data_IF_162827750571
#
_entry.id   IF_162827750571
#
_cell.length_a   1.000
_cell.length_b   1.000
_cell.length_c   1.000
_cell.angle_alpha   90.00
_cell.angle_beta   90.00
_cell.angle_gamma   90.00
#
_symmetry.space_group_name_H-M   'P 1'
#
loop_
_entity.id
_entity.type
_entity.pdbx_description
1 polymer ?
#
# COMPACT_ATOMS: atom_id res chain seq x y z
N UNK A 1 -20.97 -3.54 0.75
CA UNK A 1 -20.81 -1.30 1.21
C UNK A 1 -19.38 -1.32 1.89
N UNK A 2 -18.32 -0.50 1.17
CA UNK A 2 -17.03 0.08 1.63
C UNK A 2 -17.77 0.08 3.44
N UNK A 3 -16.51 0.03 4.12
CA UNK A 3 -16.62 0.35 5.80
C UNK A 3 -16.39 2.04 5.53
N UNK A 4 -16.62 2.76 6.56
CA UNK A 4 -16.02 4.19 6.74
C UNK A 4 -14.64 4.35 7.05
N UNK A 5 -14.25 3.49 7.43
CA UNK A 5 -12.52 3.36 7.91
C UNK A 5 -11.94 3.07 6.09
N UNK A 6 -12.46 1.99 5.11
CA UNK A 6 -12.02 2.06 3.53
C UNK A 6 -12.25 3.43 3.24
N UNK A 7 -13.17 4.40 3.44
CA UNK A 7 -13.14 5.31 2.64
C UNK A 7 -12.43 6.68 3.34
N UNK A 8 -11.88 6.59 4.66
CA UNK A 8 -11.16 7.18 5.28
C UNK A 8 -9.76 7.29 4.95
N UNK A 9 -9.30 5.76 4.94
CA UNK A 9 -8.02 5.87 3.91
C UNK A 9 -8.18 6.02 2.60
N UNK A 10 -9.26 5.93 1.62
CA UNK A 10 -9.23 5.97 0.28
C UNK A 10 -9.21 7.55 0.23
N UNK A 11 -10.01 8.45 0.61
CA UNK A 11 -10.45 9.26 0.68
C UNK A 11 -9.42 10.24 1.22
N UNK A 12 -8.80 9.86 1.96
CA UNK A 12 -7.55 10.73 2.77
C UNK A 12 -7.38 12.04 1.99
N UNK A 13 -7.09 13.15 3.30
CA UNK A 13 -6.10 14.08 2.69
C UNK A 13 -5.46 14.70 4.06
N UNK A 14 -3.97 15.22 3.84
CA UNK A 14 -3.43 16.15 4.68
C UNK A 14 -4.08 16.83 5.75
N UNK A 15 -4.33 16.68 6.77
CA UNK A 15 -4.60 17.76 7.67
C UNK A 15 -3.68 18.78 8.05
N UNK A 16 -3.63 20.10 7.83
CA UNK A 16 -2.23 20.70 7.57
C UNK A 16 -1.00 20.33 7.57
N UNK A 17 -0.61 19.40 6.51
CA UNK A 17 0.42 18.64 5.67
C UNK A 17 0.91 17.52 6.27
N UNK A 18 -0.49 16.89 7.54
CA UNK A 18 0.44 16.18 8.24
C UNK A 18 -0.48 14.76 7.71
N UNK A 19 0.23 13.91 8.08
CA UNK A 19 -0.57 12.38 7.54
C UNK A 19 -0.60 11.33 8.82
N UNK A 20 0.55 12.08 9.95
CA UNK A 20 -0.23 11.08 11.09
C UNK A 20 -0.78 10.65 11.73
N UNK A 21 -2.54 11.08 10.79
CA UNK A 21 -3.70 10.58 11.14
C UNK A 21 -4.03 9.07 10.52
N UNK A 22 -3.47 8.71 9.26
CA UNK A 22 -3.25 7.72 9.07
C UNK A 22 -2.61 6.58 9.70
N UNK A 23 -2.11 6.74 10.75
CA UNK A 23 -1.17 5.67 11.81
C UNK A 23 -2.40 5.28 12.22
N UNK A 24 -3.58 5.82 13.10
CA UNK A 24 -4.91 5.18 13.97
C UNK A 24 -5.51 4.59 12.60
N UNK A 25 -5.73 5.23 11.19
CA UNK A 25 -6.81 4.17 10.62
C UNK A 25 -5.61 3.04 9.88
N UNK A 26 -4.43 2.94 9.99
CA UNK A 26 -3.51 1.53 9.79
C UNK A 26 -3.33 0.69 10.68
N UNK A 27 -3.49 1.41 12.25
CA UNK A 27 -3.70 0.22 13.45
C UNK A 27 -5.01 -0.54 13.09
N UNK A 28 -5.97 0.77 13.19
CA UNK A 28 -7.33 -0.22 13.42
C UNK A 28 -7.92 -1.16 11.87
N UNK A 29 -6.94 -0.91 10.68
CA UNK A 29 -7.63 -1.86 9.46
C UNK A 29 -6.76 -3.28 9.64
N UNK A 30 -5.20 -2.98 10.21
CA UNK A 30 -4.52 -3.73 10.31
C UNK A 30 -5.09 -4.95 11.99
N UNK A 31 -5.86 -4.16 12.76
CA UNK A 31 -6.40 -5.35 13.78
C UNK A 31 -8.00 -5.86 13.37
N UNK A 32 -8.42 -5.56 12.11
CA UNK A 32 -10.05 -6.14 11.66
C UNK A 32 -9.73 -7.29 11.26
N UNK A 33 -10.58 -8.00 11.80
CA UNK A 33 -10.72 -9.74 11.26
C UNK A 33 -10.31 -10.26 9.55
N UNK A 34 -10.57 -9.31 8.99
CA UNK A 34 -9.79 -9.29 7.63
C UNK A 34 -9.34 -7.90 6.74
N UNK A 35 -7.89 -7.86 7.22
CA UNK A 35 -7.30 -6.84 7.00
C UNK A 35 -6.74 -6.62 5.06
N UNK A 36 -7.15 -7.91 4.95
CA UNK A 36 -6.88 -7.64 3.08
C UNK A 36 -7.94 -6.69 2.66
N UNK A 37 -9.12 -6.65 3.12
CA UNK A 37 -10.31 -5.60 2.31
C UNK A 37 -9.80 -4.30 2.44
N UNK A 38 -8.74 -3.68 3.52
CA UNK A 38 -8.15 -2.55 3.26
C UNK A 38 -6.90 -2.05 2.22
N UNK A 39 -6.79 -3.25 1.69
CA UNK A 39 -5.33 -3.07 0.46
C UNK A 39 -5.92 -2.02 -1.02
N UNK A 40 -6.99 -2.46 -1.47
CA UNK A 40 -6.83 -1.70 -2.38
C UNK A 40 -7.50 0.22 -1.37
N UNK A 41 -7.63 0.11 -0.86
CA UNK A 41 -7.77 1.73 -0.14
C UNK A 41 -6.44 2.00 0.28
N UNK A 42 -5.46 1.53 0.44
CA UNK A 42 -4.48 1.81 0.88
C UNK A 42 -3.11 1.86 -0.54
N UNK A 43 -3.74 0.99 -1.87
CA UNK A 43 -2.89 1.45 -2.91
C UNK A 43 -3.67 2.31 -3.64
N UNK A 44 -4.51 2.86 -3.50
CA UNK A 44 -5.07 4.26 -3.93
C UNK A 44 -4.73 5.45 -3.09
N UNK A 45 -4.74 5.39 -1.80
CA UNK A 45 -4.05 6.84 -1.53
C UNK A 45 -2.41 6.77 -1.82
N UNK A 46 -1.52 5.59 -2.21
CA UNK A 46 -0.47 5.90 -2.74
C UNK A 46 -0.13 6.38 -4.52
N UNK A 47 -1.23 6.04 -4.59
CA UNK A 47 -2.03 6.67 -6.24
C UNK A 47 -1.63 8.13 -5.86
N UNK A 48 -2.90 8.61 -5.17
CA UNK A 48 -3.13 9.97 -4.52
C UNK A 48 -2.09 10.58 -4.10
N UNK A 49 -0.85 9.78 -3.45
CA UNK A 49 0.39 10.65 -3.06
C UNK A 49 1.90 9.90 -3.99
N UNK A 50 1.13 10.11 -5.28
CA UNK A 50 2.88 8.95 -6.13
C UNK A 50 4.51 9.28 -5.59
N UNK A 51 4.68 10.75 -5.37
CA UNK A 51 6.48 11.10 -4.89
C UNK A 51 6.25 11.36 -3.55
N UNK A 52 5.59 10.81 -2.57
CA UNK A 52 5.74 11.30 -1.38
C UNK A 52 5.46 9.46 -0.68
N UNK A 53 6.42 9.36 0.50
CA UNK A 53 6.05 8.49 1.92
C UNK A 53 5.52 8.74 3.23
N UNK A 54 4.19 9.65 3.05
CA UNK A 54 3.52 10.02 4.26
C UNK A 54 4.29 10.74 5.29
N UNK A 55 5.03 11.04 5.55
CA UNK A 55 6.56 11.25 5.89
C UNK A 55 7.04 10.35 6.96
N UNK A 56 7.41 9.18 6.38
CA UNK A 56 6.93 7.89 6.82
C UNK A 56 6.33 7.34 7.52
N UNK A 57 4.93 8.01 7.01
CA UNK A 57 3.66 7.16 7.57
C UNK A 57 3.19 5.95 6.85
N UNK A 58 3.58 5.94 5.14
CA UNK A 58 3.11 5.28 4.42
C UNK A 58 3.89 3.73 4.67
N UNK A 59 5.10 3.91 5.06
CA UNK A 59 5.56 2.59 5.96
C UNK A 59 4.82 1.70 6.78
N UNK A 60 3.99 2.07 7.50
CA UNK A 60 3.01 1.50 8.68
C UNK A 60 2.55 0.63 7.88
N UNK A 61 1.61 0.98 6.64
CA UNK A 61 0.77 0.57 5.74
C UNK A 61 1.67 -0.93 5.26
N UNK A 62 2.86 0.00 4.63
CA UNK A 62 3.70 -1.64 3.79
C UNK A 62 3.91 -2.64 4.96
N UNK A 63 4.60 -2.16 6.43
CA UNK A 63 4.77 -3.57 7.27
C UNK A 63 3.48 -4.39 7.51
N UNK A 64 2.39 -3.27 7.63
CA UNK A 64 0.96 -4.12 7.91
C UNK A 64 0.46 -5.31 6.61
N UNK A 65 0.52 -5.16 5.58
CA UNK A 65 0.53 -5.41 4.42
C UNK A 65 1.77 -6.64 4.51
N UNK A 66 2.96 -6.31 4.50
CA UNK A 66 3.95 -7.62 4.95
C UNK A 66 3.57 -8.56 5.97
N UNK A 67 2.73 -7.99 7.27
CA UNK A 67 2.51 -8.58 8.10
C UNK A 67 1.78 -9.90 8.35
N UNK A 68 0.35 -9.49 7.12
CA UNK A 68 -0.74 -10.06 7.37
C UNK A 68 -0.56 -10.97 5.38
N UNK A 69 0.09 -10.32 4.26
CA UNK A 69 0.51 -11.26 3.23
C UNK A 69 -0.73 -10.93 2.57
N UNK A 70 -0.50 -11.73 0.90
CA UNK A 70 -1.00 -11.36 -0.05
C UNK A 70 -1.53 -10.38 -1.27
N UNK A 71 -0.74 -9.09 -0.77
CA UNK A 71 -1.08 -7.70 -1.59
C UNK A 71 0.20 -8.07 -3.03
N UNK A 72 0.85 -8.89 -2.93
CA UNK A 72 1.26 -8.46 -3.92
C UNK A 72 1.14 -8.72 -5.72
N UNK A 73 0.00 -9.70 -5.88
CA UNK A 73 -0.81 -9.05 -6.96
C UNK A 73 -1.73 -8.03 -7.20
N UNK A 74 -2.08 -7.00 -5.98
CA UNK A 74 -2.28 -6.07 -5.85
C UNK A 74 -1.51 -4.68 -6.47
N UNK A 75 -0.52 -5.37 -5.98
CA UNK A 75 0.64 -4.44 -5.52
C UNK A 75 1.02 -4.35 -7.26
N UNK A 76 1.30 -5.61 -7.79
CA UNK A 76 1.58 -5.66 -9.66
C UNK A 76 0.46 -4.64 -10.18
N UNK A 77 -1.06 -4.94 -10.07
CA UNK A 77 -2.28 -4.48 -10.58
C UNK A 77 -1.79 -2.68 -10.71
N UNK A 78 -1.75 -2.41 -9.34
CA UNK A 78 -1.82 -0.92 -9.10
C UNK A 78 -0.58 -0.73 -9.91
N UNK A 79 0.89 -0.64 -9.48
CA UNK A 79 2.14 -0.51 -9.88
C UNK A 79 1.94 -0.24 -11.43
N UNK A 80 1.51 -1.15 -12.32
CA UNK A 80 0.94 -1.40 -13.82
C UNK A 80 0.13 -0.30 -14.33
N UNK A 81 -0.84 -0.18 -13.51
CA UNK A 81 -1.86 1.03 -13.54
C UNK A 81 -1.13 2.40 -13.30
N UNK A 82 -0.61 2.93 -12.09
CA UNK A 82 -0.04 4.19 -11.81
C UNK A 82 1.14 3.73 -11.06
N UNK A 83 2.40 3.83 -11.36
CA UNK A 83 3.59 3.79 -10.39
C UNK A 83 3.63 4.92 -9.42
N UNK A 84 3.60 4.62 -8.23
CA UNK A 84 4.31 5.10 -7.00
C UNK A 84 5.78 5.11 -6.53
N UNK A 85 6.45 5.76 -5.63
CA UNK A 85 7.52 5.62 -4.80
C UNK A 85 7.23 4.81 -3.91
N UNK A 86 6.10 4.46 -3.46
CA UNK A 86 5.67 3.39 -2.64
C UNK A 86 5.80 1.90 -3.24
N UNK A 87 4.89 1.66 -4.04
CA UNK A 87 4.63 0.29 -5.22
C UNK A 87 6.09 0.07 -5.76
N UNK A 88 7.10 1.05 -6.42
CA UNK A 88 8.49 0.68 -6.63
C UNK A 88 9.12 0.26 -5.65
N UNK A 89 9.69 0.96 -4.20
CA UNK A 89 9.82 0.73 -3.41
C UNK A 89 9.94 -0.93 -3.04
N UNK A 90 8.28 -1.10 -2.54
CA UNK A 90 7.50 -2.41 -2.40
C UNK A 90 8.15 -3.49 -3.70
N UNK A 91 8.10 -3.21 -4.72
CA UNK A 91 8.49 -4.20 -6.02
C UNK A 91 10.04 -4.57 -5.89
N UNK A 92 11.20 -3.43 -5.42
CA UNK A 92 12.23 -3.38 -5.26
C UNK A 92 12.16 -4.24 -4.01
N UNK A 93 11.74 -4.34 -3.27
CA UNK A 93 12.03 -5.11 -1.91
C UNK A 93 11.83 -6.16 -2.05
N UNK A 94 10.73 -6.50 -2.78
CA UNK A 94 10.29 -8.24 -3.02
C UNK A 94 11.40 -9.16 -3.89
N UNK A 95 11.86 -8.20 -4.94
CA UNK A 95 13.13 -8.32 -5.81
C UNK A 95 14.25 -8.52 -5.02
N UNK A 96 14.52 -8.00 -4.25
CA UNK A 96 15.80 -7.82 -3.77
C UNK A 96 15.91 -9.18 -2.44
N UNK A 97 14.37 -9.69 -2.15
CA UNK A 97 14.78 -10.78 -1.59
C UNK A 97 14.65 -12.20 -1.68
N UNK A 98 14.67 -12.12 -3.50
CA UNK A 98 15.42 -13.26 -4.72
C UNK A 98 13.35 -13.59 -5.00
N UNK A 99 12.61 -12.89 -4.89
CA UNK A 99 11.46 -13.07 -5.50
C UNK A 99 11.72 -12.65 -6.96
N UNK A 100 11.23 -14.07 -7.85
CA UNK A 100 11.36 -13.84 -9.49
C UNK A 100 9.89 -13.42 -9.59
N UNK A 101 9.19 -13.92 -9.54
CA UNK A 101 7.37 -13.96 -10.02
C UNK A 101 6.61 -13.53 -9.24
N UNK A 102 5.56 -12.86 -9.39
CA UNK A 102 4.08 -12.39 -8.68
C UNK A 102 3.18 -12.65 -9.56
N UNK A 103 2.31 -13.74 -9.30
CA UNK A 103 1.56 -14.28 -10.10
C UNK A 103 2.17 -15.45 -11.18
N UNK A 104 1.56 -14.95 -12.26
CA UNK A 104 2.72 -14.97 -13.83
C UNK A 104 3.42 -13.69 -14.33
N UNK A 105 3.48 -12.88 -13.99
CA UNK A 105 4.45 -12.06 -14.33
C UNK A 105 5.72 -11.96 -13.59
N UNK A 106 6.58 -11.84 -14.43
CA UNK A 106 8.32 -11.61 -13.77
C UNK A 106 8.36 -10.23 -13.84
N UNK A 107 9.26 -9.91 -12.09
CA UNK A 107 9.37 -8.67 -11.74
C UNK A 107 10.53 -8.05 -12.52
N UNK A 108 12.14 -8.99 -13.02
CA UNK A 108 12.80 -8.67 -13.37
C UNK A 108 12.53 -7.44 -14.94
N UNK A 109 11.78 -7.42 -15.41
CA UNK A 109 11.30 -6.42 -16.21
C UNK A 109 10.42 -5.57 -16.22
N UNK A 110 10.10 -5.15 -14.89
CA UNK A 110 8.94 -4.31 -14.36
C UNK A 110 9.79 -2.46 -13.83
N UNK A 111 11.46 -2.85 -13.32
CA UNK A 111 11.53 -2.06 -12.55
C UNK A 111 13.11 -1.71 -13.21
#
# INVERSE_FOLDING_TARGET
>A
MKSALDEQIREFSPVDGSFLPLEGYFEEAFSSADPSEYYDAIFNLFERFPDDDGAGVFWSALHGMEAVGGYEEKLLAYFQRYPSEMTRTMLRRIRNSGVKQIGTTTIEGLL
#
